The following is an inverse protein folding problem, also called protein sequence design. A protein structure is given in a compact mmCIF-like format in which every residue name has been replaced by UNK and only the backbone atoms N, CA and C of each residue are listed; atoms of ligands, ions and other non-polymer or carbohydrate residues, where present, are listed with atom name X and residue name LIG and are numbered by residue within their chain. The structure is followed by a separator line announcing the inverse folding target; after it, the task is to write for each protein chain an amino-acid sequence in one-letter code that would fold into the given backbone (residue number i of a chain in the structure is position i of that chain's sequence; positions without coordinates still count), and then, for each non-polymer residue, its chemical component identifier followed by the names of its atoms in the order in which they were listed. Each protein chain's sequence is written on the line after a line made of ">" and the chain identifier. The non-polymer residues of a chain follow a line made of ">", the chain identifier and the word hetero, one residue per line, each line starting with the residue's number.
data_IF_758968340188
#
_entry.id   IF_758968340188
#
_cell.length_a   1.000
_cell.length_b   1.000
_cell.length_c   1.000
_cell.angle_alpha   90.00
_cell.angle_beta   90.00
_cell.angle_gamma   90.00
#
_symmetry.space_group_name_H-M   'P 1'
#
loop_
_entity.id
_entity.type
_entity.pdbx_description
1 polymer ?
#
# COMPACT_ATOMS: atom_id res chain seq x y z
N UNK A 1 14.17 -10.94 7.53
CA UNK A 1 13.03 -10.05 8.27
C UNK A 1 12.34 -9.26 7.30
N UNK A 2 10.99 -9.64 7.40
CA UNK A 2 9.75 -9.27 7.11
C UNK A 2 9.22 -8.07 7.62
N UNK A 3 9.29 -6.63 7.14
CA UNK A 3 9.00 -5.42 7.06
C UNK A 3 7.34 -5.37 7.52
N UNK A 4 6.58 -6.08 6.66
CA UNK A 4 5.37 -5.57 6.42
C UNK A 4 4.54 -4.52 6.10
N UNK A 5 6.10 -3.58 5.48
CA UNK A 5 5.32 -2.21 4.86
C UNK A 5 4.14 -2.60 4.05
N UNK A 6 3.18 -1.17 3.97
CA UNK A 6 1.88 -1.42 3.07
C UNK A 6 2.13 -0.53 1.75
N UNK A 7 1.31 -0.96 0.59
CA UNK A 7 0.90 0.00 -0.60
C UNK A 7 -0.59 -0.07 -0.41
N UNK A 8 -1.02 1.18 -0.65
CA UNK A 8 -2.37 1.33 -0.88
C UNK A 8 -2.46 2.15 -2.66
N UNK A 9 -3.71 1.69 -3.31
CA UNK A 9 -3.66 2.02 -4.52
C UNK A 9 -4.97 1.92 -4.87
N UNK A 10 -5.56 2.85 -5.39
CA UNK A 10 -6.98 2.80 -6.07
C UNK A 10 -6.95 2.79 -7.27
N UNK A 11 -7.58 1.10 -8.05
CA UNK A 11 -8.46 0.91 -9.59
C UNK A 11 -9.21 1.82 -9.54
N UNK A 12 -9.47 1.96 -10.71
CA UNK A 12 -11.08 2.40 -11.33
C UNK A 12 -12.15 1.22 -11.60
N UNK A 13 -11.64 -0.36 -11.48
CA UNK A 13 -12.06 -1.53 -11.50
C UNK A 13 -11.47 -2.86 -11.05
N UNK A 14 -12.07 -3.81 -11.37
CA UNK A 14 -11.97 -5.37 -10.63
C UNK A 14 -11.45 -6.09 -12.00
N UNK A 15 -10.60 -5.57 -13.15
CA UNK A 15 -10.35 -5.68 -14.41
C UNK A 15 -8.77 -6.33 -14.40
N UNK A 16 -7.49 -7.14 -15.27
CA UNK A 16 -6.82 -7.40 -14.97
C UNK A 16 -6.09 -6.70 -15.52
N UNK A 17 -6.24 -5.48 -16.15
CA UNK A 17 -5.56 -4.54 -16.93
C UNK A 17 -5.63 -3.30 -15.80
N UNK A 18 -6.83 -3.23 -14.91
CA UNK A 18 -6.66 -2.33 -13.75
C UNK A 18 -5.34 -2.48 -13.04
N UNK A 19 -5.56 -4.09 -12.29
CA UNK A 19 -4.51 -4.28 -11.63
C UNK A 19 -3.04 -3.93 -12.08
N UNK A 20 -2.84 -4.83 -13.67
CA UNK A 20 -1.81 -4.50 -14.18
C UNK A 20 -1.05 -2.82 -14.09
N UNK A 21 -1.76 -2.36 -14.12
CA UNK A 21 -1.52 -0.55 -14.09
C UNK A 21 -0.88 -0.55 -12.61
N UNK A 22 -2.03 -1.04 -11.51
CA UNK A 22 -1.55 -0.89 -10.31
C UNK A 22 -0.20 -1.51 -9.97
N UNK A 23 -0.20 -2.98 -10.28
CA UNK A 23 1.33 -3.57 -10.16
C UNK A 23 2.21 -2.76 -10.70
N UNK A 24 2.19 -2.49 -12.14
CA UNK A 24 3.20 -1.10 -12.93
C UNK A 24 3.73 0.23 -11.94
N UNK A 25 2.67 0.65 -11.35
CA UNK A 25 2.95 1.72 -10.22
C UNK A 25 2.98 1.78 -9.23
N UNK A 26 3.30 0.08 -8.44
CA UNK A 26 3.97 -0.05 -7.40
C UNK A 26 5.19 -0.57 -7.70
N UNK A 27 5.24 -1.53 -8.56
CA UNK A 27 7.19 -2.17 -9.05
C UNK A 27 8.09 -0.75 -9.65
N UNK A 28 7.04 0.21 -9.67
CA UNK A 28 8.19 1.62 -10.56
C UNK A 28 8.17 2.74 -9.22
N UNK A 29 7.66 2.38 -8.32
CA UNK A 29 7.78 3.01 -6.77
C UNK A 29 8.41 2.50 -5.91
N UNK A 30 8.35 1.15 -5.56
CA UNK A 30 8.93 0.14 -4.91
C UNK A 30 10.17 -0.97 -5.55
N UNK A 31 10.51 -0.54 -6.49
CA UNK A 31 11.10 -2.00 -7.36
C UNK A 31 10.57 -3.07 -7.43
N UNK A 32 11.20 -4.44 -8.01
CA UNK A 32 10.76 -5.16 -8.35
C UNK A 32 10.54 -6.01 -7.74
N UNK A 33 9.15 -6.69 -7.49
CA UNK A 33 8.11 -8.00 -6.65
C UNK A 33 9.13 -9.11 -7.43
N UNK A 34 9.70 -9.76 -6.62
CA UNK A 34 10.35 -11.26 -6.72
C UNK A 34 8.83 -12.34 -6.69
N UNK A 35 7.93 -12.21 -5.42
CA UNK A 35 7.10 -13.14 -5.31
C UNK A 35 5.52 -12.60 -5.10
N UNK A 36 4.37 -12.59 -5.81
CA UNK A 36 3.07 -12.44 -5.40
C UNK A 36 2.49 -13.26 -4.87
N UNK A 37 1.80 -13.16 -3.73
CA UNK A 37 0.51 -14.28 -3.57
C UNK A 37 -0.99 -13.51 -3.35
N UNK A 38 -1.48 -14.56 -3.78
CA UNK A 38 -3.24 -13.30 -4.04
C UNK A 38 -3.72 -14.43 -3.99
N UNK A 39 -5.37 -14.27 -3.65
CA UNK A 39 -6.61 -15.15 -3.91
C UNK A 39 -6.38 -15.54 -5.60
N UNK A 40 -7.31 -16.60 -6.20
CA UNK A 40 -7.83 -16.70 -7.34
C UNK A 40 -8.78 -15.90 -7.68
N UNK A 41 -8.73 -14.68 -7.76
CA UNK A 41 -9.56 -14.15 -8.09
C UNK A 41 -9.20 -13.39 -9.75
N UNK A 42 -10.62 -13.75 -10.51
CA UNK A 42 -10.46 -13.25 -11.82
C UNK A 42 -9.13 -12.65 -12.64
N UNK A 43 -9.51 -11.37 -11.86
CA UNK A 43 -8.29 -10.48 -12.29
C UNK A 43 -6.80 -10.61 -12.20
N UNK A 44 -6.97 -11.79 -10.85
CA UNK A 44 -4.96 -12.19 -10.33
C UNK A 44 -4.72 -12.91 -11.44
N UNK A 45 -5.62 -13.85 -11.25
CA UNK A 45 -5.37 -15.07 -12.80
C UNK A 45 -5.32 -14.73 -13.85
N UNK A 46 -6.08 -13.80 -14.37
CA UNK A 46 -5.88 -13.28 -15.68
C UNK A 46 -4.18 -12.26 -16.12
N UNK A 47 -4.06 -11.48 -14.98
CA UNK A 47 -3.12 -10.76 -14.98
C UNK A 47 -1.62 -11.46 -14.98
N UNK A 48 -1.81 -12.48 -13.94
CA UNK A 48 -0.77 -13.79 -14.33
C UNK A 48 -0.22 -14.08 -15.84
N UNK A 49 -1.39 -14.75 -16.23
CA UNK A 49 -1.40 -14.96 -17.65
C UNK A 49 -0.40 -13.93 -18.63
N UNK A 50 -1.04 -12.86 -18.55
CA UNK A 50 -1.07 -11.60 -19.80
C UNK A 50 0.43 -11.25 -18.76
N UNK A 51 1.11 -11.12 -17.65
CA UNK A 51 2.27 -10.56 -17.14
C UNK A 51 3.32 -12.10 -17.93
N UNK A 52 3.30 -12.91 -17.65
CA UNK A 52 3.91 -14.31 -17.97
C UNK A 52 4.13 -14.09 -19.88
N UNK A 53 3.11 -13.85 -20.57
CA UNK A 53 3.02 -14.00 -21.70
C UNK A 53 4.20 -12.63 -22.09
N UNK A 54 3.47 -11.29 -21.79
CA UNK A 54 4.73 -10.35 -21.92
C UNK A 54 6.26 -10.39 -21.50
N UNK A 55 6.74 -11.01 -20.42
CA UNK A 55 7.99 -12.35 -20.43
C UNK A 55 8.53 -12.88 -21.17
N UNK A 56 7.35 -13.79 -21.69
CA UNK A 56 7.90 -14.77 -22.58
C UNK A 56 8.42 -13.93 -24.47
N UNK A 57 7.27 -13.31 -24.70
CA UNK A 57 7.76 -12.69 -26.12
C UNK A 57 8.91 -11.59 -25.69
N UNK A 58 9.24 -10.56 -24.33
CA UNK A 58 10.30 -10.03 -24.22
C UNK A 58 12.02 -11.00 -24.19
N UNK A 59 11.68 -11.94 -23.91
CA UNK A 59 12.36 -13.07 -23.73
C UNK A 59 13.14 -13.47 -25.30
N UNK A 60 12.03 -13.33 -26.53
CA UNK A 60 12.30 -13.84 -27.76
C UNK A 60 13.03 -12.84 -28.43
N UNK A 61 12.58 -11.71 -28.08
CA UNK A 61 12.84 -10.55 -28.78
C UNK A 61 14.62 -9.88 -28.75
N UNK A 62 15.08 -10.22 -27.28
CA UNK A 62 16.43 -9.84 -26.45
C UNK A 62 17.40 -10.90 -26.75
N UNK A 63 18.72 -9.93 -26.92
CA UNK A 63 20.05 -10.93 -27.12
C UNK A 63 19.84 -12.09 -25.61
N UNK A 64 20.88 -13.25 -25.97
CA UNK A 64 20.63 -14.46 -25.08
C UNK A 64 21.13 -14.15 -23.64
N UNK A 65 22.09 -13.28 -23.79
CA UNK A 65 22.26 -12.85 -21.98
C UNK A 65 21.44 -11.95 -21.79
N UNK A 66 20.77 -10.81 -22.18
CA UNK A 66 19.30 -10.33 -21.39
C UNK A 66 18.47 -11.41 -21.38
N UNK A 67 17.96 -11.75 -22.08
CA UNK A 67 17.14 -12.76 -21.65
C UNK A 67 16.71 -13.62 -20.59
N UNK A 68 18.23 -14.21 -20.45
CA UNK A 68 18.41 -14.89 -19.85
C UNK A 68 18.28 -14.33 -18.04
N UNK A 69 18.98 -12.84 -18.23
CA UNK A 69 19.11 -12.30 -17.18
C UNK A 69 17.50 -11.93 -16.10
N UNK A 70 16.29 -11.61 -17.37
CA UNK A 70 15.03 -11.20 -17.48
C UNK A 70 14.44 -12.74 -16.85
N UNK A 71 14.62 -14.05 -16.91
CA UNK A 71 13.48 -15.20 -16.89
C UNK A 71 14.04 -15.15 -15.70
N UNK A 72 15.76 -15.14 -14.64
CA UNK A 72 16.06 -15.49 -13.57
C UNK A 72 15.66 -13.41 -12.84
N UNK A 73 14.98 -12.79 -13.33
CA UNK A 73 14.18 -11.62 -12.87
C UNK A 73 12.46 -11.10 -12.72
N UNK A 74 11.71 -12.74 -13.21
CA UNK A 74 10.69 -12.84 -13.09
C UNK A 74 10.04 -12.74 -12.09
N UNK A 75 8.61 -12.30 -11.76
CA UNK A 75 7.76 -12.35 -10.53
C UNK A 75 7.25 -13.71 -10.28
N UNK A 76 7.43 -14.56 -9.31
CA UNK A 76 6.81 -15.59 -8.92
C UNK A 76 5.39 -15.96 -8.37
N UNK A 77 4.03 -16.32 -9.12
CA UNK A 77 3.06 -15.50 -8.45
C UNK A 77 2.51 -17.00 -7.91
N UNK A 78 1.58 -17.26 -6.66
CA UNK A 78 1.29 -17.78 -5.73
C UNK A 78 -0.29 -17.90 -5.32
N UNK A 79 -0.82 -18.27 -6.00
CA UNK A 79 -2.34 -18.72 -5.39
C UNK A 79 -2.95 -19.39 -4.26
N UNK A 80 -3.07 -18.34 -3.18
CA UNK A 80 -3.87 -19.31 -2.16
C UNK A 80 -5.37 -20.07 -2.22
N UNK A 81 -5.58 -20.95 -1.53
CA UNK A 81 -6.76 -21.52 -1.85
C UNK A 81 -8.19 -20.33 -1.14
N UNK A 82 -9.07 -20.51 -1.30
CA UNK A 82 -10.22 -19.34 -1.05
C UNK A 82 -10.31 -19.26 0.70
N UNK A 83 -10.03 -18.64 1.61
CA UNK A 83 -10.29 -18.57 2.77
C UNK A 83 -10.10 -16.71 3.71
N UNK A 84 -11.32 -16.53 4.46
CA UNK A 84 -11.66 -15.70 5.36
C UNK A 84 -11.82 -14.49 5.52
N UNK A 85 -12.18 -13.70 5.46
CA UNK A 85 -12.21 -12.19 4.81
C UNK A 85 -12.34 -11.27 6.47
N UNK A 86 -11.30 -11.21 6.89
CA UNK A 86 -11.22 -10.72 8.00
C UNK A 86 -10.29 -9.58 8.25
N UNK A 87 -10.69 -8.21 7.24
CA UNK A 87 -10.15 -7.35 7.29
C UNK A 87 -10.72 -6.19 6.80
N UNK A 88 -12.02 -5.85 7.18
CA UNK A 88 -13.00 -4.93 6.46
C UNK A 88 -13.51 -3.97 6.79
N UNK A 89 -13.43 -3.83 7.99
CA UNK A 89 -14.58 -2.50 8.64
C UNK A 89 -13.84 -1.22 8.82
N UNK A 90 -13.02 -1.39 8.54
CA UNK A 90 -12.48 0.43 8.72
C UNK A 90 -13.00 0.67 7.37
N UNK A 91 -12.09 0.34 6.27
CA UNK A 91 -12.01 0.89 4.72
C UNK A 91 -13.39 0.60 4.10
N UNK A 92 -14.47 -0.13 4.25
CA UNK A 92 -15.60 -0.10 4.38
C UNK A 92 -16.41 1.29 4.40
N UNK A 93 -15.81 1.99 5.98
CA UNK A 93 -16.30 3.44 6.16
C UNK A 93 -15.62 4.49 5.28
N UNK A 94 -15.37 4.27 4.65
CA UNK A 94 -14.07 5.11 3.68
C UNK A 94 -14.70 5.43 2.86
N UNK A 95 -15.29 3.84 2.04
CA UNK A 95 -15.72 3.62 0.66
C UNK A 95 -17.56 3.94 0.81
N UNK A 96 -18.05 4.25 2.04
CA UNK A 96 -19.54 5.12 2.34
C UNK A 96 -19.05 6.72 2.01
N UNK A 97 -18.21 7.44 1.77
CA UNK A 97 -17.74 8.37 1.37
C UNK A 97 -18.09 9.41 -0.22
N UNK A 98 -18.38 10.72 -0.43
CA UNK A 98 -18.72 10.87 -1.91
C UNK A 98 -17.52 11.32 -2.03
N UNK A 99 -16.62 10.83 -1.74
CA UNK A 99 -14.84 11.31 -2.45
C UNK A 99 -14.96 10.76 -4.02
N UNK A 100 -14.12 11.96 -4.82
CA UNK A 100 -13.86 11.83 -6.00
C UNK A 100 -12.18 10.96 -5.97
N UNK A 101 -11.81 10.00 -7.46
CA UNK A 101 -10.73 9.33 -7.63
C UNK A 101 -9.51 9.81 -6.89
N UNK A 102 -9.30 11.31 -7.15
CA UNK A 102 -8.84 12.22 -6.82
C UNK A 102 -8.40 12.34 -5.52
N UNK A 103 -9.50 12.17 -4.85
CA UNK A 103 -9.79 12.78 -3.29
C UNK A 103 -8.89 11.83 -2.47
N UNK A 104 -9.92 10.38 -2.97
CA UNK A 104 -9.60 9.27 -2.65
C UNK A 104 -8.02 8.73 -2.61
N UNK A 105 -7.47 9.06 -3.85
CA UNK A 105 -6.16 8.67 -4.12
C UNK A 105 -5.16 9.45 -3.06
N UNK A 106 -5.51 10.66 -2.97
CA UNK A 106 -4.68 11.44 -2.35
C UNK A 106 -4.70 10.83 -0.69
N UNK A 107 -6.45 10.76 0.02
CA UNK A 107 -6.31 9.98 1.13
C UNK A 107 -5.96 8.78 1.77
N UNK A 108 -5.88 7.92 0.52
CA UNK A 108 -5.47 6.56 0.35
C UNK A 108 -3.72 7.00 0.84
N UNK A 109 -2.71 8.00 0.16
CA UNK A 109 -1.54 8.01 -0.08
C UNK A 109 -1.15 8.23 1.79
N UNK A 110 -2.16 9.24 1.85
CA UNK A 110 -1.45 10.02 3.44
C UNK A 110 -1.87 8.59 4.56
N UNK A 111 -3.12 8.11 4.66
CA UNK A 111 -2.99 6.76 4.96
C UNK A 111 -2.13 5.66 4.95
N UNK A 112 -1.06 5.45 3.57
CA UNK A 112 -0.25 4.47 3.75
C UNK A 112 1.04 5.40 4.45
N UNK A 113 1.19 6.30 4.03
CA UNK A 113 2.16 7.58 5.06
C UNK A 113 2.06 7.04 6.20
N UNK A 114 0.84 7.11 7.02
CA UNK A 114 0.50 6.79 8.37
C UNK A 114 0.84 5.22 8.72
N UNK A 115 0.55 4.13 7.95
CA UNK A 115 0.51 3.20 8.46
C UNK A 115 2.19 2.84 7.98
N UNK A 116 2.99 3.53 7.05
CA UNK A 116 4.19 2.99 6.93
C UNK A 116 5.20 3.36 8.06
N UNK A 117 4.40 4.83 9.09
CA UNK A 117 5.60 5.44 9.92
C UNK A 117 5.47 4.76 11.35
N UNK A 118 4.53 3.49 11.27
CA UNK A 118 4.36 2.96 13.09
C UNK A 118 5.55 2.10 12.97
N UNK A 119 6.06 2.49 14.80
CA UNK A 119 7.24 2.11 15.01
C UNK A 119 7.17 0.03 14.65
N UNK A 120 8.47 -0.40 14.73
CA UNK A 120 8.68 -1.44 14.80
C UNK A 120 9.69 -2.17 16.16
N UNK A 121 10.84 -1.17 16.03
CA UNK A 121 11.70 -1.45 16.76
C UNK A 121 12.50 0.04 17.00
N UNK A 122 12.99 -0.36 18.19
CA UNK A 122 13.79 1.14 18.60
C UNK A 122 15.40 0.96 17.89
N UNK A 123 15.89 1.99 17.17
CA UNK A 123 16.88 2.12 16.57
C UNK A 123 18.34 1.64 17.33
N UNK A 124 18.40 2.33 18.46
CA UNK A 124 19.58 2.12 18.72
C UNK A 124 19.09 1.64 20.63
N UNK A 125 19.57 0.44 20.77
CA UNK A 125 19.29 -0.24 22.24
C UNK A 125 20.08 0.56 23.56
N UNK A 126 20.97 1.23 23.04
CA UNK A 126 22.21 1.87 24.09
C UNK A 126 21.72 3.30 24.27
N UNK A 127 20.74 3.60 23.56
CA UNK A 127 20.36 5.31 24.29
C UNK A 127 19.10 5.01 24.28
N UNK A 128 18.86 5.03 25.85
CA UNK A 128 17.33 5.41 26.59
C UNK A 128 16.51 6.86 26.36
N UNK A 129 17.25 7.33 25.95
CA UNK A 129 16.59 8.87 25.19
C UNK A 129 16.60 9.35 24.02
N UNK A 130 17.31 8.39 22.64
CA UNK A 130 17.42 8.62 21.27
C UNK A 130 15.68 8.01 21.23
N UNK A 131 15.01 8.96 20.60
CA UNK A 131 13.41 8.67 20.00
C UNK A 131 13.51 8.13 18.67
N UNK A 132 14.46 7.65 18.10
CA UNK A 132 14.82 6.83 16.94
C UNK A 132 13.96 5.42 16.63
N UNK A 133 12.88 5.45 16.36
CA UNK A 133 12.27 4.17 15.94
C UNK A 133 12.47 3.91 14.51
N UNK A 134 12.98 2.42 14.62
CA UNK A 134 12.65 1.70 12.92
C UNK A 134 11.79 1.69 12.49
N UNK A 135 10.91 2.15 11.16
CA UNK A 135 9.53 2.11 10.93
C UNK A 135 9.72 1.26 9.44
N UNK A 136 8.70 0.89 9.04
CA UNK A 136 8.25 0.42 7.36
C UNK A 136 8.99 1.12 6.75
N UNK A 137 8.38 2.42 6.68
CA UNK A 137 9.32 3.92 6.07
C UNK A 137 10.62 3.58 5.66
N UNK A 138 11.31 3.43 6.64
CA UNK A 138 12.71 3.49 6.63
C UNK A 138 13.19 2.08 5.65
N UNK A 139 12.40 1.44 5.62
CA UNK A 139 13.28 0.36 4.31
C UNK A 139 12.49 0.79 2.66
N UNK A 140 11.39 1.96 3.20
CA UNK A 140 10.72 1.93 1.98
C UNK A 140 11.73 3.53 0.81
N UNK A 141 11.74 3.98 1.70
CA UNK A 141 12.36 5.45 1.28
C UNK A 141 13.38 5.56 2.17
N UNK A 142 14.10 5.06 3.12
CA UNK A 142 15.20 5.68 4.03
C UNK A 142 15.07 6.39 5.05
N UNK A 143 13.10 6.76 5.20
CA UNK A 143 13.17 7.89 6.43
C UNK A 143 11.83 7.55 7.16
N UNK A 144 11.25 7.77 8.18
CA UNK A 144 10.53 8.06 8.35
C UNK A 144 8.81 8.54 7.64
N UNK A 145 7.96 8.46 7.08
CA UNK A 145 7.52 9.23 6.43
C UNK A 145 6.37 10.43 7.20
N UNK A 146 6.73 11.27 6.80
CA UNK A 146 5.90 12.61 7.71
C UNK A 146 4.58 12.33 7.10
N UNK A 147 3.74 12.88 7.79
CA UNK A 147 1.91 13.06 8.08
C UNK A 147 2.11 14.74 7.58
N UNK A 148 2.16 15.25 6.77
CA UNK A 148 1.85 16.37 6.81
C UNK A 148 0.80 17.05 7.93
N UNK A 149 1.30 18.11 9.04
CA UNK A 149 0.07 18.45 9.76
C UNK A 149 -0.94 19.17 9.44
N UNK A 150 -1.93 18.95 9.80
CA UNK A 150 -3.47 19.34 9.45
C UNK A 150 -3.93 19.94 10.89
N UNK A 151 -4.58 21.29 10.26
CA UNK A 151 -5.86 21.47 11.53
C UNK A 151 -6.53 20.29 12.06
N UNK A 152 -6.66 20.48 13.60
CA UNK A 152 -7.31 19.59 14.62
C UNK A 152 -9.06 19.95 14.42
N UNK A 153 -9.44 18.64 13.54
CA UNK A 153 -11.34 18.70 13.13
C UNK A 153 -12.36 18.36 13.37
N UNK A 154 -11.83 17.64 14.76
CA UNK A 154 -12.59 16.79 15.73
C UNK A 154 -13.90 17.03 15.73
N UNK A 155 -14.00 18.04 16.22
CA UNK A 155 -15.57 18.44 17.20
C UNK A 155 -15.97 19.14 15.80
N UNK A 156 -15.59 19.32 14.83
CA UNK A 156 -16.60 20.53 13.42
C UNK A 156 -17.08 19.10 12.60
N UNK A 157 -18.28 20.11 12.79
CA UNK A 157 -19.52 19.25 11.93
C UNK A 157 -19.13 18.97 10.44
N UNK A 158 -19.22 18.12 9.85
CA UNK A 158 -19.06 18.05 8.76
C UNK A 158 -19.78 19.02 7.59
N UNK A 159 -20.95 19.31 7.69
CA UNK A 159 -21.66 20.44 7.03
C UNK A 159 -20.80 21.61 7.18
N UNK A 160 -19.95 22.04 7.69
CA UNK A 160 -19.27 23.09 7.81
C UNK A 160 -18.19 22.98 7.31
N UNK A 161 -17.63 21.65 6.93
CA UNK A 161 -16.00 21.64 6.18
C UNK A 161 -16.06 21.69 4.81
N UNK A 162 -15.28 22.10 3.83
CA UNK A 162 -14.81 22.14 2.48
C UNK A 162 -14.21 20.60 2.55
N UNK A 163 -14.69 20.60 1.10
CA UNK A 163 -14.16 18.90 0.39
C UNK A 163 -12.89 18.60 1.07
N UNK A 164 -11.76 19.64 0.90
CA UNK A 164 -10.38 19.58 1.74
C UNK A 164 -10.45 19.09 3.11
N UNK A 165 -10.74 19.99 3.61
CA UNK A 165 -11.04 19.23 5.63
C UNK A 165 -11.84 18.44 5.67
N UNK A 166 -12.67 18.09 4.92
CA UNK A 166 -13.51 16.71 4.96
C UNK A 166 -12.35 15.62 5.14
N UNK A 167 -11.77 15.76 4.23
CA UNK A 167 -10.67 15.04 3.87
C UNK A 167 -9.75 15.16 5.12
N UNK A 168 -9.19 16.13 5.70
CA UNK A 168 -8.23 15.94 6.33
C UNK A 168 -9.43 15.24 7.80
N UNK A 169 -10.11 15.56 7.92
CA UNK A 169 -10.93 15.07 9.28
C UNK A 169 -11.04 13.35 9.05
N UNK A 170 -11.42 12.82 8.08
CA UNK A 170 -11.40 11.10 7.53
C UNK A 170 -9.67 10.81 8.24
N UNK A 171 -8.95 11.33 7.33
CA UNK A 171 -7.29 11.03 7.81
C UNK A 171 -6.89 11.01 9.20
N UNK A 172 -7.83 12.10 10.02
CA UNK A 172 -7.33 12.58 11.67
C UNK A 172 -8.76 11.04 12.37
N UNK A 173 -9.29 11.06 12.20
CA UNK A 173 -10.44 9.70 12.58
C UNK A 173 -9.75 8.32 12.24
N UNK A 174 -8.99 8.32 11.48
CA UNK A 174 -8.50 6.91 10.67
C UNK A 174 -6.72 7.05 12.01
N UNK A 175 -6.42 7.95 12.13
CA UNK A 175 -4.95 7.79 12.66
C UNK A 175 -5.67 7.66 14.04
N UNK A 176 -6.28 8.43 14.80
CA UNK A 176 -7.02 7.81 16.00
C UNK A 176 -7.41 6.56 16.36
N UNK A 177 -8.51 5.98 15.63
CA UNK A 177 -8.99 4.75 15.99
C UNK A 177 -7.56 3.41 15.43
N UNK A 178 -6.69 4.35 14.32
CA UNK A 178 -5.40 3.38 14.18
C UNK A 178 -4.55 3.04 15.53
N UNK A 179 -4.41 4.21 16.42
CA UNK A 179 -3.36 4.22 17.59
C UNK A 179 -3.99 3.98 18.62
N UNK A 180 -5.16 3.61 18.39
CA UNK A 180 -5.93 2.89 20.09
C UNK A 180 -6.09 1.53 18.96
N UNK A 181 -6.40 1.11 18.34
CA UNK A 181 -6.26 -0.22 17.88
C UNK A 181 -4.90 -1.27 17.75
N UNK A 182 -4.07 -0.52 17.52
CA UNK A 182 -2.31 -0.55 17.43
C UNK A 182 -1.68 -0.52 19.10
N UNK A 183 -1.72 0.24 19.49
CA UNK A 183 -1.18 0.36 21.10
C UNK A 183 -1.89 -1.04 21.75
N UNK A 184 -3.00 -1.36 21.94
CA UNK A 184 -3.57 -1.85 22.19
C UNK A 184 -3.44 -3.52 22.05
N UNK A 185 -2.41 -3.45 20.56
CA UNK A 185 -1.76 -5.06 20.00
C UNK A 185 -0.73 -5.60 20.45
N UNK A 186 0.08 -4.15 20.81
CA UNK A 186 1.30 -4.79 21.41
C UNK A 186 1.76 -5.12 22.98
#
# INVERSE_FOLDING_TARGET
>A
MAVKAVHLELVGDLTAEAFIGAFRRFTSRRGKCAHIWSDQGRNFVGSNKELAAALLAAQCELPKDVADTLAKDGTQWHFIPAYSPNFGGLWERVLTTNLTFEELTTLLCQIEACLNSRPLTPADDSDIDAVDVLTPGHFLIGESPIVVPHPNLENVKVTYLSRWQHMQKLLGDFWKKWQMEYLTRL
#
